data_IF_012522331175
#
_entry.id   IF_012522331175
#
_cell.length_a   1.000
_cell.length_b   1.000
_cell.length_c   1.000
_cell.angle_alpha   90.00
_cell.angle_beta   90.00
_cell.angle_gamma   90.00
#
_symmetry.space_group_name_H-M   'P 1'
#
loop_
_entity.id
_entity.type
_entity.pdbx_description
1 polymer ?
#
# COMPACT_ATOMS: atom_id res chain seq x y z
N UNK A 1 -14.57 -20.88 -2.22
CA UNK A 1 -13.72 -20.13 -2.55
C UNK A 1 -12.57 -19.17 -1.57
N UNK A 2 -12.29 -19.90 -1.06
CA UNK A 2 -11.68 -18.65 -0.06
C UNK A 2 -9.82 -18.89 -0.19
N UNK A 3 -9.27 -20.26 -0.92
CA UNK A 3 -8.01 -19.55 -1.52
C UNK A 3 -7.67 -19.10 -2.44
N UNK A 4 -8.51 -18.48 -3.25
CA UNK A 4 -7.84 -17.53 -4.07
C UNK A 4 -7.48 -15.83 -3.71
N UNK A 5 -8.33 -15.71 -2.46
CA UNK A 5 -8.48 -14.60 -2.36
C UNK A 5 -6.63 -14.13 -1.76
N UNK A 6 -5.90 -15.35 -1.42
CA UNK A 6 -4.51 -14.79 -0.60
C UNK A 6 -3.55 -14.14 -1.38
N UNK A 7 -3.62 -15.43 -2.99
CA UNK A 7 -2.64 -14.57 -3.99
C UNK A 7 -2.90 -13.43 -4.65
N UNK A 8 -4.23 -13.16 -4.66
CA UNK A 8 -4.39 -11.73 -5.80
C UNK A 8 -3.83 -10.75 -4.26
N UNK A 9 -4.29 -11.08 -3.32
CA UNK A 9 -3.52 -9.94 -2.08
C UNK A 9 -2.14 -9.77 -1.99
N UNK A 10 -1.26 -11.05 -2.20
CA UNK A 10 -0.23 -11.27 -1.95
C UNK A 10 0.07 -10.45 -3.17
N UNK A 11 -0.18 -10.54 -4.79
CA UNK A 11 0.28 -10.20 -6.22
C UNK A 11 0.44 -8.57 -6.11
N UNK A 12 -1.22 -8.10 -5.63
CA UNK A 12 -1.06 -6.55 -5.36
C UNK A 12 -0.18 -6.12 -4.78
N UNK A 13 0.62 -6.37 -3.16
CA UNK A 13 0.87 -6.64 -2.13
C UNK A 13 2.12 -6.35 -2.84
N UNK A 14 3.04 -6.93 -3.40
CA UNK A 14 3.69 -7.07 -4.69
C UNK A 14 4.20 -6.03 -5.55
N UNK A 15 3.13 -5.71 -6.31
CA UNK A 15 3.19 -4.28 -6.99
C UNK A 15 2.97 -3.31 -6.51
N UNK A 16 2.15 -3.35 -5.50
CA UNK A 16 2.35 -1.56 -4.68
C UNK A 16 3.71 -1.79 -4.00
N UNK A 17 4.66 -2.62 -4.13
CA UNK A 17 5.49 -2.32 -3.34
C UNK A 17 6.65 -1.98 -3.87
N UNK A 18 6.71 -2.69 -5.24
CA UNK A 18 7.17 -2.53 -6.81
C UNK A 18 7.00 -0.97 -7.30
N UNK A 19 5.73 -0.56 -7.20
CA UNK A 19 5.54 0.90 -7.62
C UNK A 19 5.90 1.73 -6.35
N UNK A 20 5.90 1.53 -5.39
CA UNK A 20 6.62 2.54 -3.87
C UNK A 20 8.61 2.74 -4.25
N UNK A 21 8.78 1.42 -4.92
CA UNK A 21 10.10 1.42 -4.61
C UNK A 21 10.59 2.37 -6.06
N UNK A 22 9.82 2.19 -7.13
CA UNK A 22 10.19 3.24 -8.45
C UNK A 22 9.69 4.36 -7.60
N UNK A 23 8.77 4.77 -7.52
CA UNK A 23 8.66 5.76 -6.75
C UNK A 23 9.80 6.67 -5.97
N UNK A 24 9.99 6.05 -5.38
CA UNK A 24 11.30 6.79 -4.58
C UNK A 24 12.50 7.25 -6.00
N UNK A 25 12.69 6.20 -6.23
CA UNK A 25 13.84 6.50 -7.34
C UNK A 25 13.28 7.30 -8.43
N UNK A 26 12.15 7.75 -8.71
CA UNK A 26 12.00 8.88 -9.39
C UNK A 26 12.03 9.90 -8.40
N UNK A 27 11.20 9.95 -7.48
CA UNK A 27 11.31 11.10 -6.47
C UNK A 27 12.93 11.52 -5.98
N UNK A 28 13.70 10.74 -6.01
CA UNK A 28 15.48 11.51 -5.81
C UNK A 28 15.61 11.55 -7.27
N UNK A 29 15.83 11.16 -8.41
CA UNK A 29 16.39 11.33 -9.60
C UNK A 29 16.27 12.64 -10.16
N UNK A 30 14.33 13.29 -9.64
CA UNK A 30 13.99 14.62 -10.38
C UNK A 30 13.82 15.77 -9.28
N UNK A 31 14.47 15.17 -7.74
CA UNK A 31 14.24 16.05 -6.99
C UNK A 31 12.61 16.66 -6.47
N UNK A 32 12.25 15.61 -6.49
CA UNK A 32 10.39 15.75 -5.95
C UNK A 32 10.49 15.86 -4.71
N UNK A 33 9.93 16.52 -4.19
CA UNK A 33 8.87 16.12 -2.81
C UNK A 33 8.04 15.53 -2.99
N UNK A 34 8.07 14.25 -2.01
CA UNK A 34 7.31 12.91 -2.32
C UNK A 34 7.57 12.20 -0.88
N UNK A 35 6.78 11.00 -0.32
CA UNK A 35 6.23 10.44 0.58
C UNK A 35 7.88 9.72 0.83
N UNK A 36 8.04 8.66 -0.35
CA UNK A 36 8.82 7.88 -0.88
C UNK A 36 10.34 8.75 0.26
N UNK A 37 10.48 9.28 -0.50
CA UNK A 37 11.97 10.55 0.22
C UNK A 37 12.20 10.81 0.96
N UNK A 38 11.19 11.73 1.66
CA UNK A 38 10.72 12.03 3.30
C UNK A 38 10.28 10.69 3.70
N UNK A 39 10.07 9.40 3.74
CA UNK A 39 10.40 8.33 4.74
C UNK A 39 11.96 7.76 4.80
N UNK A 40 12.90 7.65 4.07
CA UNK A 40 14.20 7.46 3.43
C UNK A 40 14.96 8.35 4.21
N UNK A 41 14.57 9.89 4.33
CA UNK A 41 15.28 10.63 4.85
C UNK A 41 14.77 10.96 6.49
N UNK A 42 14.02 11.07 6.76
CA UNK A 42 13.32 10.67 8.30
C UNK A 42 13.96 9.28 9.05
N UNK A 43 14.27 8.06 8.07
CA UNK A 43 14.61 6.55 8.41
C UNK A 43 16.65 7.71 9.08
N UNK A 44 17.18 8.09 7.97
CA UNK A 44 18.69 8.59 8.13
C UNK A 44 18.72 9.63 9.25
N UNK A 45 17.44 10.91 9.11
CA UNK A 45 17.61 11.79 10.44
C UNK A 45 17.42 10.99 11.68
N UNK A 46 16.97 9.75 11.69
CA UNK A 46 16.12 9.35 12.91
C UNK A 46 14.79 10.22 13.61
N UNK A 47 14.13 10.70 12.76
CA UNK A 47 13.21 11.79 12.96
C UNK A 47 12.16 10.67 13.02
N UNK A 48 11.94 9.89 13.92
CA UNK A 48 10.84 9.40 14.91
C UNK A 48 9.32 9.83 14.86
N UNK A 49 8.89 11.08 14.75
CA UNK A 49 7.49 12.24 14.55
C UNK A 49 6.86 11.41 13.23
N UNK A 50 7.91 11.40 12.02
CA UNK A 50 7.77 11.69 10.66
C UNK A 50 7.67 10.27 10.26
N UNK A 51 8.34 9.43 10.75
CA UNK A 51 8.39 7.99 10.74
C UNK A 51 6.77 7.09 11.02
N UNK A 52 6.45 7.83 12.11
CA UNK A 52 5.05 7.40 13.05
C UNK A 52 3.90 7.94 11.64
N UNK A 53 4.09 9.09 11.29
CA UNK A 53 3.44 9.59 10.78
C UNK A 53 2.92 9.53 9.46
N UNK A 54 4.13 8.82 8.48
CA UNK A 54 4.41 8.20 7.47
C UNK A 54 3.60 6.61 7.48
N UNK A 55 4.04 6.38 8.47
CA UNK A 55 3.99 4.29 8.78
C UNK A 55 2.23 4.56 9.09
N UNK A 56 1.61 5.59 9.56
CA UNK A 56 0.07 5.40 9.91
C UNK A 56 -0.51 5.69 8.48
N UNK A 57 -0.17 6.62 7.70
CA UNK A 57 -0.79 7.37 6.56
C UNK A 57 -0.41 6.29 5.89
N UNK A 58 0.42 5.34 5.69
CA UNK A 58 0.64 3.83 4.85
C UNK A 58 -0.25 3.06 4.59
N UNK A 59 -0.16 2.88 6.04
CA UNK A 59 -1.32 1.68 7.08
C UNK A 59 -2.81 1.68 7.13
N UNK A 60 -3.21 3.26 7.08
CA UNK A 60 -4.61 3.55 6.61
C UNK A 60 -4.84 3.29 5.42
N UNK A 61 -4.15 3.71 4.49
CA UNK A 61 -4.09 3.41 2.47
C UNK A 61 -4.56 2.32 2.48
N UNK A 62 -3.35 1.17 3.23
CA UNK A 62 -3.47 -0.21 3.00
C UNK A 62 -4.43 -0.56 3.26
N UNK A 63 -5.48 0.00 4.64
CA UNK A 63 -6.67 -0.67 5.31
C UNK A 63 -7.62 -0.60 4.37
N UNK A 64 -7.72 0.78 3.47
CA UNK A 64 -8.92 1.47 3.19
C UNK A 64 -8.80 0.59 1.76
N UNK A 65 -7.78 0.68 0.81
CA UNK A 65 -7.49 -0.33 -0.19
C UNK A 65 -7.91 -1.37 -0.21
N UNK A 66 -7.61 -2.32 0.93
CA UNK A 66 -7.82 -3.85 0.90
C UNK A 66 -9.79 -3.58 0.96
N UNK A 67 -9.87 -2.86 1.78
CA UNK A 67 -11.90 -2.78 1.96
C UNK A 67 -12.10 -2.44 0.99
N UNK A 68 -11.85 -1.84 0.00
CA UNK A 68 -12.44 -1.53 -1.42
C UNK A 68 -12.52 -2.63 -2.29
N UNK A 69 -11.10 -3.55 -2.17
CA UNK A 69 -10.77 -4.50 -2.95
C UNK A 69 -12.14 -6.15 -2.35
N UNK A 70 -12.55 -5.76 -1.56
CA UNK A 70 -13.47 -6.66 -0.39
C UNK A 70 -14.55 -6.03 -1.08
N UNK A 71 -14.97 -4.71 -1.14
CA UNK A 71 -16.17 -4.27 -1.35
C UNK A 71 -16.44 -4.56 -2.88
N UNK A 72 -15.21 -4.38 -3.78
CA UNK A 72 -15.47 -4.57 -5.23
C UNK A 72 -15.81 -6.38 -5.24
N UNK A 73 -15.16 -7.18 -5.02
CA UNK A 73 -15.46 -8.44 -4.60
C UNK A 73 -17.01 -8.93 -4.18
N UNK A 74 -17.24 -8.16 -3.23
CA UNK A 74 -18.66 -8.21 -2.68
C UNK A 74 -19.54 -7.91 -4.06
N UNK A 75 -19.57 -7.31 -4.74
CA UNK A 75 -20.65 -6.59 -5.69
C UNK A 75 -20.33 -7.62 -6.90
N UNK A 76 -18.78 -7.93 -6.94
CA UNK A 76 -18.64 -8.77 -8.22
C UNK A 76 -18.77 -9.85 -8.60
N UNK A 77 -19.23 -10.35 -7.20
CA UNK A 77 -20.04 -12.26 -6.97
C UNK A 77 -20.85 -12.57 -6.00
N UNK A 78 -21.71 -11.92 -6.24
CA UNK A 78 -23.05 -12.27 -5.92
C UNK A 78 -23.54 -13.66 -5.20
N UNK A 79 -22.35 -14.80 -5.67
CA UNK A 79 -22.55 -15.96 -5.31
C UNK A 79 -22.09 -16.69 -4.00
N UNK A 80 -21.45 -15.56 -3.28
CA UNK A 80 -20.83 -15.78 -2.48
C UNK A 80 -21.95 -15.82 -1.04
N UNK A 81 -22.99 -15.51 -1.03
CA UNK A 81 -24.30 -15.55 -0.23
C UNK A 81 -24.68 -17.10 -0.53
N UNK A 82 -24.69 -17.92 -1.26
CA UNK A 82 -25.47 -19.14 -1.04
C UNK A 82 -24.38 -20.31 0.46
N UNK A 83 -24.53 -20.39 1.27
CA UNK A 83 -24.96 -21.18 2.17
C UNK A 83 -25.35 -20.89 3.47
#
# INVERSE_FOLDING_TARGET
>A
MRAGLTPIVTAAGLDLAGLLGGAIITESIFSLPGLGSLAVNSVNDADLPVIVGITLVTATFIIVANLIVDLLYAVIDPRVRLV
#
